data_IF_758723773237
#
_entry.id   IF_758723773237
#
_cell.length_a   1.000
_cell.length_b   1.000
_cell.length_c   1.000
_cell.angle_alpha   90.00
_cell.angle_beta   90.00
_cell.angle_gamma   90.00
#
_symmetry.space_group_name_H-M   'P 1'
#
loop_
_entity.id
_entity.type
_entity.pdbx_description
1 polymer ?
#
# COMPACT_ATOMS: atom_id res chain seq x y z
N UNK A 1 -35.30 -3.76 1.01
CA UNK A 1 -34.97 -4.33 2.68
C UNK A 1 -33.76 -3.55 3.48
N UNK A 2 -33.84 -3.70 4.78
CA UNK A 2 -33.49 -2.36 6.02
C UNK A 2 -31.87 -2.23 5.65
N UNK A 3 -31.94 -0.54 5.39
CA UNK A 3 -30.49 -0.17 5.77
C UNK A 3 -30.07 0.30 7.08
N UNK A 4 -30.68 0.41 7.94
CA UNK A 4 -31.37 1.20 8.96
C UNK A 4 -30.22 0.57 10.78
N UNK A 5 -29.81 -0.57 10.49
CA UNK A 5 -29.43 -1.44 11.72
C UNK A 5 -27.80 -1.75 11.47
N UNK A 6 -26.82 -1.29 10.70
CA UNK A 6 -25.27 -1.38 10.53
C UNK A 6 -24.60 -0.50 10.94
N UNK A 7 -23.69 -1.24 12.06
CA UNK A 7 -22.91 0.10 12.42
C UNK A 7 -22.11 1.03 12.07
N UNK A 8 -21.20 2.05 11.74
CA UNK A 8 -20.57 2.50 11.00
C UNK A 8 -19.37 1.75 10.80
N UNK A 9 -19.08 0.80 11.86
CA UNK A 9 -18.10 -0.02 11.55
C UNK A 9 -17.99 -1.06 10.41
N UNK A 10 -19.28 -1.67 10.55
CA UNK A 10 -19.98 -2.87 9.91
C UNK A 10 -20.23 -2.01 8.12
N UNK A 11 -20.40 -0.62 8.00
CA UNK A 11 -20.20 0.15 6.76
C UNK A 11 -19.57 -0.21 6.24
N UNK A 12 -18.14 0.76 7.48
CA UNK A 12 -17.32 0.62 6.34
C UNK A 12 -16.54 -0.97 5.98
N UNK A 13 -16.55 -1.84 6.72
CA UNK A 13 -16.29 -3.10 6.27
C UNK A 13 -16.92 -3.56 4.81
N UNK A 14 -18.26 -3.11 4.65
CA UNK A 14 -19.25 -3.50 3.58
C UNK A 14 -18.55 -2.59 2.48
N UNK A 15 -17.94 -0.98 2.32
CA UNK A 15 -17.12 -0.77 1.79
C UNK A 15 -15.79 -1.42 1.39
N UNK A 16 -14.92 -1.41 1.97
CA UNK A 16 -13.83 -2.14 2.06
C UNK A 16 -13.79 -3.14 1.00
N UNK A 17 -14.54 -4.08 1.82
CA UNK A 17 -14.99 -5.49 0.86
C UNK A 17 -15.21 -5.25 -0.33
N UNK A 18 -15.83 -4.05 -0.86
CA UNK A 18 -16.11 -4.00 -2.28
C UNK A 18 -15.38 -3.86 -3.10
N UNK A 19 -14.29 -2.82 -2.00
CA UNK A 19 -12.94 -1.88 -2.94
C UNK A 19 -11.82 -2.84 -3.09
N UNK A 20 -12.07 -4.03 -2.35
CA UNK A 20 -10.74 -4.96 -2.27
C UNK A 20 -11.09 -5.90 -3.67
N UNK A 21 -12.66 -6.11 -3.46
CA UNK A 21 -13.16 -7.33 -4.76
C UNK A 21 -13.30 -6.49 -6.63
N UNK A 22 -13.36 -5.30 -6.09
CA UNK A 22 -12.93 -4.38 -7.35
C UNK A 22 -11.64 -4.40 -7.74
N UNK A 23 -10.58 -3.99 -6.99
CA UNK A 23 -9.15 -4.33 -7.22
C UNK A 23 -8.78 -6.02 -7.20
N UNK A 24 -9.53 -6.98 -7.60
CA UNK A 24 -9.29 -7.85 -7.94
C UNK A 24 -9.21 -9.29 -6.83
N UNK A 25 -9.38 -9.02 -5.20
CA UNK A 25 -9.12 -9.86 -4.01
C UNK A 25 -10.61 -10.50 -4.33
N UNK A 26 -10.45 -11.53 -4.03
CA UNK A 26 -11.13 -12.86 -3.19
C UNK A 26 -11.65 -12.58 -1.72
N UNK A 27 -12.17 -11.87 -1.41
CA UNK A 27 -12.69 -11.94 -0.01
C UNK A 27 -13.08 -12.67 0.57
N UNK A 28 -13.02 -13.15 2.04
CA UNK A 28 -13.11 -14.33 2.24
C UNK A 28 -13.31 -14.43 3.56
N UNK A 29 -14.32 -14.67 4.10
CA UNK A 29 -14.31 -15.10 5.94
C UNK A 29 -13.63 -16.50 6.18
N UNK A 30 -13.03 -16.56 7.61
CA UNK A 30 -12.61 -17.58 8.40
C UNK A 30 -12.98 -19.44 7.98
N UNK A 31 -14.75 -18.89 7.78
CA UNK A 31 -14.97 -20.54 8.05
C UNK A 31 -14.77 -21.20 6.25
N UNK A 32 -14.40 -19.94 5.13
CA UNK A 32 -14.39 -20.53 4.01
C UNK A 32 -12.65 -20.59 3.59
N UNK A 33 -11.95 -20.27 4.59
CA UNK A 33 -10.70 -19.57 4.65
C UNK A 33 -10.09 -21.32 4.02
N UNK A 34 -9.92 -20.31 2.23
CA UNK A 34 -8.66 -21.10 1.49
C UNK A 34 -7.64 -20.25 1.00
N UNK A 35 -6.17 -19.65 1.31
CA UNK A 35 -5.56 -18.91 0.94
C UNK A 35 -4.64 -19.49 -0.68
N UNK A 36 -5.37 -20.66 -1.37
CA UNK A 36 -4.75 -20.62 -2.25
C UNK A 36 -5.99 -20.69 -3.25
N UNK A 37 -6.92 -19.75 -3.08
CA UNK A 37 -8.61 -19.39 -4.08
C UNK A 37 -7.89 -18.70 -4.63
N UNK A 38 -6.99 -17.84 -4.75
CA UNK A 38 -6.69 -16.64 -5.78
C UNK A 38 -5.27 -16.43 -5.65
N UNK A 39 -4.47 -15.30 -6.56
CA UNK A 39 -3.76 -14.87 -6.63
C UNK A 39 -3.50 -13.97 -5.26
N UNK A 40 -4.65 -13.11 -5.19
CA UNK A 40 -4.84 -12.56 -3.92
C UNK A 40 -5.96 -13.31 -3.08
N UNK A 41 -5.78 -13.08 -1.49
CA UNK A 41 -7.16 -13.75 -1.00
C UNK A 41 -6.85 -12.21 0.06
N UNK A 42 -8.13 -12.04 0.91
CA UNK A 42 -8.13 -11.07 2.06
C UNK A 42 -8.84 -11.80 2.46
N UNK A 43 -8.78 -12.36 3.94
CA UNK A 43 -9.43 -13.30 5.16
C UNK A 43 -9.96 -12.24 5.95
N UNK A 44 -11.57 -11.99 6.50
CA UNK A 44 -11.86 -11.00 7.73
C UNK A 44 -11.54 -11.57 9.05
N UNK A 45 -11.48 -10.48 9.76
CA UNK A 45 -11.26 -11.04 11.21
C UNK A 45 -10.63 -12.30 11.74
N UNK A 46 -9.03 -12.17 10.92
CA UNK A 46 -8.26 -13.25 11.42
C UNK A 46 -7.43 -12.99 12.65
N UNK A 47 -7.33 -14.18 13.08
CA UNK A 47 -6.78 -14.24 15.06
C UNK A 47 -5.19 -14.14 14.52
N UNK A 48 -4.45 -13.50 15.01
CA UNK A 48 -2.85 -13.39 15.21
C UNK A 48 -2.43 -13.36 16.34
N UNK A 49 -1.23 -13.97 16.41
CA UNK A 49 -0.84 -13.87 18.29
C UNK A 49 -0.51 -12.23 18.90
N UNK A 50 -0.50 -11.40 18.37
CA UNK A 50 -0.55 -9.96 18.71
C UNK A 50 -2.03 -9.15 18.83
N UNK A 51 -2.87 -9.83 18.34
CA UNK A 51 -4.55 -10.08 18.25
C UNK A 51 -5.26 -9.77 17.16
N UNK A 52 -6.35 -10.22 17.07
CA UNK A 52 -7.25 -9.89 16.04
C UNK A 52 -6.90 -8.96 14.37
N UNK A 53 -6.57 -9.20 13.30
CA UNK A 53 -6.63 -7.75 12.30
C UNK A 53 -7.79 -8.30 11.44
N UNK A 54 -8.76 -6.92 11.00
CA UNK A 54 -10.01 -6.59 9.95
C UNK A 54 -9.70 -7.81 8.87
N UNK A 55 -8.31 -7.36 8.71
CA UNK A 55 -7.91 -8.46 7.16
C UNK A 55 -6.31 -8.90 7.03
N UNK A 56 -6.41 -10.01 6.82
CA UNK A 56 -5.19 -10.71 6.67
C UNK A 56 -5.14 -10.98 5.14
N UNK A 57 -3.90 -10.19 4.73
CA UNK A 57 -3.78 -10.57 2.71
C UNK A 57 -2.90 -11.45 2.52
N UNK A 58 -3.67 -12.43 1.89
CA UNK A 58 -2.58 -13.39 1.24
C UNK A 58 -2.33 -13.03 -0.38
N UNK A 59 -1.31 -13.39 -0.92
CA UNK A 59 -0.62 -13.28 -1.77
C UNK A 59 0.54 -14.61 -2.76
N UNK A 60 -0.18 -15.16 -3.43
CA UNK A 60 -0.26 -16.50 -3.67
C UNK A 60 0.46 -17.80 -2.55
N UNK A 61 -0.50 -17.57 -2.27
CA UNK A 61 -1.12 -18.61 -1.10
C UNK A 61 -0.08 -18.46 0.71
N UNK A 62 0.96 -16.77 0.59
CA UNK A 62 1.44 -16.80 1.77
C UNK A 62 1.17 -14.96 2.58
N UNK A 63 0.89 -15.22 3.21
CA UNK A 63 0.68 -13.61 4.18
C UNK A 63 2.15 -12.82 4.00
N UNK A 64 1.26 -11.68 3.69
CA UNK A 64 2.31 -10.34 2.78
C UNK A 64 1.45 -9.10 3.40
N UNK A 65 0.71 -9.25 4.01
CA UNK A 65 0.25 -7.82 4.82
C UNK A 65 -1.45 -7.71 5.56
N UNK A 66 -1.38 -6.88 6.08
CA UNK A 66 -2.85 -6.54 6.58
C UNK A 66 -3.78 -5.66 6.49
N UNK A 67 -5.13 -5.18 6.25
CA UNK A 67 -5.73 -4.21 6.15
C UNK A 67 -6.76 -3.89 7.73
N UNK A 68 -6.45 -2.41 8.30
CA UNK A 68 -6.99 -2.37 9.59
C UNK A 68 -8.33 -1.40 9.63
N UNK A 69 -9.39 -1.71 9.08
CA UNK A 69 -10.81 -1.39 9.07
C UNK A 69 -10.90 0.08 10.26
N UNK A 70 -11.26 0.92 10.16
CA UNK A 70 -11.33 2.39 10.97
C UNK A 70 -12.82 2.96 10.60
N UNK A 71 -13.50 3.32 11.44
CA UNK A 71 -15.09 4.02 11.47
C UNK A 71 -14.99 5.01 10.56
N UNK A 72 -16.10 5.48 9.48
CA UNK A 72 -16.05 6.60 8.71
C UNK A 72 -16.04 8.00 9.74
N UNK A 73 -14.88 9.38 9.32
CA UNK A 73 -15.15 10.19 9.89
C UNK A 73 -14.11 10.11 10.77
N UNK A 74 -13.35 9.22 11.66
CA UNK A 74 -12.06 9.14 12.06
C UNK A 74 -10.67 9.71 11.25
N UNK A 75 -10.15 10.66 11.55
CA UNK A 75 -8.74 11.38 10.54
C UNK A 75 -7.95 9.98 10.81
N UNK A 76 -7.07 9.52 9.60
CA UNK A 76 -6.26 8.28 9.36
C UNK A 76 -4.93 8.90 9.73
N UNK A 77 -4.43 10.55 9.71
CA UNK A 77 -3.31 11.04 9.87
C UNK A 77 -2.82 11.24 10.76
N UNK A 78 -3.49 10.63 12.21
CA UNK A 78 -3.23 10.86 13.39
C UNK A 78 -2.99 9.38 14.15
N UNK A 79 -3.04 8.23 13.36
CA UNK A 79 -3.51 7.42 13.63
C UNK A 79 -2.05 6.58 13.02
N UNK A 80 -1.00 6.70 12.65
CA UNK A 80 -0.31 6.39 11.18
C UNK A 80 0.92 5.67 12.24
N UNK A 81 1.06 5.63 13.80
CA UNK A 81 1.46 4.59 14.76
C UNK A 81 0.93 3.29 15.05
N UNK A 82 -0.44 3.21 14.61
CA UNK A 82 -0.71 1.89 15.12
C UNK A 82 -0.27 0.67 15.09
N UNK A 83 0.36 0.80 13.61
CA UNK A 83 0.60 -0.68 12.60
C UNK A 83 1.68 -1.61 13.13
N UNK A 84 2.40 -0.82 14.45
CA UNK A 84 3.81 -1.80 14.54
C UNK A 84 3.01 -2.90 15.70
N UNK A 85 2.07 -2.89 15.45
CA UNK A 85 0.98 -3.65 16.67
C UNK A 85 1.03 -5.51 15.80
N UNK A 86 1.70 -5.44 14.49
CA UNK A 86 1.65 -6.28 13.77
C UNK A 86 3.14 -6.75 13.19
N UNK A 87 3.69 -5.67 14.19
CA UNK A 87 4.98 -6.67 14.25
C UNK A 87 5.64 -7.69 14.53
N UNK A 88 4.65 -8.56 15.43
CA UNK A 88 4.92 -9.87 16.25
C UNK A 88 4.45 -10.63 15.05
N UNK A 89 5.71 -11.43 15.36
CA UNK A 89 5.79 -12.82 14.61
C UNK A 89 4.72 -13.46 14.23
N UNK A 90 4.81 -13.56 12.83
CA UNK A 90 3.23 -14.51 12.14
C UNK A 90 3.23 -16.05 12.76
N UNK A 91 2.15 -16.72 12.85
CA UNK A 91 2.20 -18.19 13.41
C UNK A 91 2.92 -19.30 12.59
N UNK A 92 3.98 -19.83 13.78
CA UNK A 92 5.03 -20.48 12.83
C UNK A 92 4.35 -21.44 11.52
N UNK A 93 3.35 -21.80 11.94
CA UNK A 93 2.21 -22.93 10.43
C UNK A 93 2.02 -22.08 9.77
N UNK A 94 1.99 -20.59 9.54
CA UNK A 94 1.68 -19.87 8.99
C UNK A 94 2.70 -19.79 7.36
N UNK A 95 2.48 -20.02 5.68
CA UNK A 95 3.34 -19.70 4.81
C UNK A 95 3.36 -18.21 4.74
N UNK A 96 4.65 -18.00 4.92
CA UNK A 96 4.75 -16.32 4.61
C UNK A 96 5.77 -15.75 3.36
N UNK A 97 5.47 -14.42 3.13
CA UNK A 97 6.74 -13.98 2.34
C UNK A 97 7.92 -14.00 2.65
N UNK A 98 7.38 -13.16 4.08
CA UNK A 98 8.60 -12.24 5.20
C UNK A 98 8.07 -13.46 6.80
N UNK A 99 9.11 -12.75 7.51
CA UNK A 99 8.45 -12.86 8.99
C UNK A 99 7.78 -12.14 9.63
N UNK A 100 8.06 -10.50 9.08
CA UNK A 100 7.24 -9.52 8.82
C UNK A 100 6.22 -9.34 8.20
N UNK A 101 5.07 -9.17 8.38
CA UNK A 101 4.09 -8.39 7.11
C UNK A 101 4.71 -7.24 6.47
N UNK A 102 4.64 -7.31 4.95
CA UNK A 102 5.02 -6.27 4.18
C UNK A 102 4.08 -5.22 4.25
N UNK A 103 2.85 -5.74 3.56
CA UNK A 103 2.24 -4.19 3.43
C UNK A 103 1.17 -4.07 4.48
N UNK A 104 0.88 -3.14 4.79
CA UNK A 104 -0.19 -2.73 5.82
C UNK A 104 -0.95 -1.14 5.23
N UNK A 105 -2.30 -1.88 5.34
CA UNK A 105 -3.13 -0.59 4.65
C UNK A 105 -4.18 -0.02 5.99
N UNK A 106 -4.78 1.12 6.19
CA UNK A 106 -5.94 1.22 7.05
C UNK A 106 -6.66 2.39 6.30
N UNK A 107 -7.60 1.69 6.44
CA UNK A 107 -9.27 2.34 5.50
C UNK A 107 -9.99 2.20 6.12
N UNK A 108 -10.94 3.73 6.22
CA UNK A 108 -12.33 3.92 6.60
C UNK A 108 -13.34 3.21 5.35
N UNK A 109 -12.91 2.78 4.18
CA UNK A 109 -13.97 2.88 2.89
C UNK A 109 -14.02 3.91 2.35
N UNK A 110 -13.54 4.69 2.60
CA UNK A 110 -13.61 6.73 2.36
C UNK A 110 -12.14 6.95 1.56
N UNK A 111 -11.37 6.54 2.52
CA UNK A 111 -9.79 7.02 2.34
C UNK A 111 -9.35 6.02 2.44
N UNK A 112 -8.30 5.42 2.44
CA UNK A 112 -7.09 4.31 2.40
C UNK A 112 -5.48 4.43 1.85
N UNK A 113 -4.91 4.01 3.29
CA UNK A 113 -3.53 4.65 3.38
C UNK A 113 -2.84 3.64 3.17
N UNK A 114 -1.71 3.63 2.78
CA UNK A 114 -0.93 1.96 2.12
C UNK A 114 0.63 2.75 2.96
N UNK A 115 1.30 1.50 3.44
CA UNK A 115 2.75 1.87 3.98
C UNK A 115 3.35 0.42 3.74
N UNK A 116 4.45 0.80 2.82
CA UNK A 116 5.12 -0.98 2.86
C UNK A 116 6.35 -0.58 3.51
N UNK A 117 6.87 -1.60 4.76
CA UNK A 117 7.42 -1.74 5.78
C UNK A 117 8.94 -1.73 5.21
N UNK A 118 9.34 -2.30 3.88
CA UNK A 118 11.14 -2.43 2.70
C UNK A 118 11.08 -0.79 2.60
N UNK A 119 10.03 0.05 2.66
CA UNK A 119 10.84 1.64 1.94
C UNK A 119 11.93 2.02 2.68
N UNK A 120 12.63 2.71 2.33
CA UNK A 120 13.69 3.10 3.46
C UNK A 120 13.67 3.96 4.32
N UNK A 121 12.60 4.98 4.49
CA UNK A 121 11.90 5.98 5.68
C UNK A 121 10.09 5.31 5.20
N UNK A 122 9.75 4.15 5.67
CA UNK A 122 8.48 3.57 5.84
C UNK A 122 8.11 4.64 6.25
N UNK A 123 6.50 5.13 5.53
CA UNK A 123 5.84 6.14 5.92
C UNK A 123 4.33 5.48 5.10
N UNK A 124 3.13 5.91 6.04
CA UNK A 124 2.05 5.98 5.52
C UNK A 124 1.95 6.72 4.34
N UNK A 125 1.13 6.50 3.71
CA UNK A 125 0.28 7.61 2.11
C UNK A 125 -0.66 7.38 1.36
N UNK A 126 -1.18 8.18 1.22
CA UNK A 126 -2.91 8.30 0.54
C UNK A 126 -3.12 6.99 -0.68
N UNK A 127 -3.60 5.90 -0.84
CA UNK A 127 -3.52 5.99 -1.99
C UNK A 127 -5.29 6.08 -2.20
N UNK A 128 -5.34 6.08 -3.70
CA UNK A 128 -6.59 6.10 -4.76
C UNK A 128 -7.48 4.73 -4.28
N UNK A 129 -7.17 3.34 -4.38
CA UNK A 129 -7.53 2.13 -4.29
C UNK A 129 -6.67 1.15 -3.53
N UNK A 130 -7.13 0.07 -3.58
CA UNK A 130 -6.42 -1.30 -2.81
C UNK A 130 -5.44 -1.78 -4.38
N UNK A 131 -3.82 -1.99 -3.77
CA UNK A 131 -3.33 -2.53 -5.30
C UNK A 131 -4.12 -3.84 -5.17
N UNK A 132 -4.31 -4.14 -6.78
CA UNK A 132 -4.22 -5.51 -7.49
C UNK A 132 -3.40 -6.11 -6.73
N UNK A 133 -3.47 -7.61 -6.53
CA UNK A 133 -2.67 -8.77 -6.45
C UNK A 133 -1.65 -8.83 -6.89
N UNK A 134 -1.51 -8.57 -8.22
CA UNK A 134 -1.10 -8.87 -9.69
C UNK A 134 0.42 -7.96 -8.71
N UNK A 135 -0.15 -6.76 -9.18
CA UNK A 135 1.07 -5.50 -8.53
C UNK A 135 1.77 -5.72 -7.40
N UNK A 136 0.82 -6.10 -6.12
CA UNK A 136 1.52 -6.44 -4.85
C UNK A 136 2.32 -7.73 -5.17
N UNK A 137 2.01 -9.17 -6.01
CA UNK A 137 3.25 -9.62 -5.99
C UNK A 137 4.25 -9.50 -6.68
N UNK A 138 4.49 -8.64 -7.76
CA UNK A 138 5.41 -7.77 -8.70
C UNK A 138 6.33 -7.58 -7.13
N UNK A 139 5.83 -6.57 -6.55
CA UNK A 139 6.67 -6.08 -5.70
C UNK A 139 7.04 -6.93 -4.76
N UNK A 140 6.75 -8.44 -4.48
CA UNK A 140 7.34 -9.42 -3.63
C UNK A 140 8.54 -10.00 -4.02
N UNK A 141 8.28 -10.16 -5.69
CA UNK A 141 9.27 -10.89 -5.99
C UNK A 141 10.47 -9.99 -6.38
N UNK A 142 10.31 -8.63 -6.22
CA UNK A 142 11.83 -8.04 -6.38
C UNK A 142 12.23 -7.41 -5.87
N UNK A 143 13.66 -7.13 -5.40
CA UNK A 143 14.43 -7.29 -4.62
C UNK A 143 14.21 -5.65 -3.75
N UNK A 144 14.44 -4.62 -4.87
CA UNK A 144 14.08 -3.53 -4.60
C UNK A 144 12.63 -2.61 -4.41
N UNK A 145 12.23 -1.69 -3.56
CA UNK A 145 11.04 -1.53 -3.41
C UNK A 145 10.70 -0.40 -4.47
N UNK A 146 9.62 0.64 -4.54
CA UNK A 146 9.98 1.24 -6.23
C UNK A 146 10.55 2.81 -4.76
N UNK A 147 10.64 2.68 -3.51
CA UNK A 147 11.53 4.08 -3.21
C UNK A 147 12.53 4.39 -2.76
N UNK A 148 13.14 2.64 -3.01
CA UNK A 148 14.83 2.47 -2.52
C UNK A 148 15.14 2.87 -4.32
N UNK A 149 14.53 2.54 -5.23
CA UNK A 149 14.61 2.77 -6.58
C UNK A 149 14.72 3.86 -7.00
N UNK A 150 13.88 4.84 -6.86
CA UNK A 150 13.81 6.26 -6.88
C UNK A 150 15.14 6.87 -6.12
N UNK A 151 15.58 6.18 -5.09
CA UNK A 151 16.91 6.91 -4.16
C UNK A 151 17.87 6.74 -4.59
N UNK A 152 18.10 6.04 -5.61
CA UNK A 152 18.68 5.15 -6.80
C UNK A 152 19.02 5.21 -8.12
N UNK A 153 18.41 6.46 -8.62
CA UNK A 153 18.09 6.22 -10.21
C UNK A 153 19.69 6.72 -11.01
N UNK A 154 19.90 5.94 -11.76
CA UNK A 154 20.98 6.01 -12.61
C UNK A 154 21.19 7.44 -13.19
N UNK A 155 22.46 7.27 -13.46
CA UNK A 155 22.67 8.72 -14.03
C UNK A 155 22.25 9.35 -15.25
N UNK A 156 22.06 10.81 -15.25
CA UNK A 156 21.09 11.43 -16.46
C UNK A 156 22.20 11.60 -17.58
N UNK A 157 21.68 11.16 -18.57
CA UNK A 157 22.56 11.15 -20.11
C UNK A 157 22.41 12.80 -20.17
N UNK A 158 23.49 13.52 -20.27
CA UNK A 158 23.22 15.38 -19.92
C UNK A 158 23.02 15.61 -22.04
N UNK A 159 23.58 15.21 -22.78
CA UNK A 159 23.66 14.84 -24.15
C UNK A 159 22.73 15.42 -24.61
N UNK A 160 23.00 16.27 -25.36
CA UNK A 160 21.48 17.55 -26.17
C UNK A 160 20.75 18.44 -25.13
N UNK A 161 20.96 18.07 -23.72
CA UNK A 161 20.10 18.56 -22.53
C UNK A 161 20.66 20.14 -22.73
N UNK A 162 19.80 21.31 -22.54
CA UNK A 162 20.06 22.67 -22.15
C UNK A 162 19.97 22.53 -20.39
N UNK A 163 20.93 23.87 -19.96
CA UNK A 163 21.42 23.71 -18.14
C UNK A 163 20.02 23.62 -17.77
N UNK A 164 19.17 24.82 -18.30
CA UNK A 164 17.70 24.74 -17.47
C UNK A 164 16.93 23.56 -17.66
N UNK A 165 17.10 22.32 -18.13
CA UNK A 165 16.25 21.01 -18.50
C UNK A 165 17.19 20.03 -17.44
N UNK A 166 18.74 20.27 -17.79
CA UNK A 166 19.53 19.34 -16.39
C UNK A 166 18.95 20.09 -15.55
N UNK A 167 19.13 21.03 -14.33
CA UNK A 167 18.67 21.44 -13.60
C UNK A 167 17.27 21.09 -13.24
N UNK A 168 16.22 21.08 -13.97
CA UNK A 168 14.93 20.81 -14.04
C UNK A 168 14.52 19.21 -13.59
N UNK A 169 15.64 18.28 -14.22
CA UNK A 169 15.62 16.92 -13.90
C UNK A 169 16.43 16.50 -12.90
N UNK A 170 17.16 17.26 -12.53
CA UNK A 170 18.13 16.92 -11.19
C UNK A 170 17.19 17.13 -9.95
N UNK A 171 16.68 18.22 -9.68
CA UNK A 171 16.01 19.24 -9.06
C UNK A 171 14.60 18.25 -9.13
N UNK A 172 14.04 17.14 -10.03
CA UNK A 172 12.96 16.08 -9.79
C UNK A 172 13.65 15.04 -9.39
N UNK A 173 14.87 13.98 -9.56
CA UNK A 173 15.31 13.31 -9.18
C UNK A 173 15.68 13.14 -8.08
N UNK A 174 16.09 14.32 -7.57
CA UNK A 174 16.09 14.84 -5.79
C UNK A 174 15.05 14.94 -5.07
N UNK A 175 13.92 15.84 -5.53
CA UNK A 175 12.72 15.68 -5.16
C UNK A 175 12.29 14.53 -5.10
N UNK A 176 12.42 13.50 -5.68
CA UNK A 176 11.99 11.68 -5.49
C UNK A 176 12.53 11.12 -5.01
N UNK A 177 13.90 10.92 -4.65
CA UNK A 177 14.55 10.47 -4.08
C UNK A 177 15.10 10.97 -2.40
N UNK A 178 14.27 12.69 -1.72
CA UNK A 178 13.67 12.92 -0.62
C UNK A 178 12.52 12.14 -0.51
N UNK A 179 11.36 11.69 -1.48
CA UNK A 179 10.09 11.27 -1.18
C UNK A 179 9.14 12.78 -1.20
N UNK A 180 9.55 13.24 -1.84
CA UNK A 180 8.22 14.76 -1.72
C UNK A 180 7.10 14.55 -2.73
N UNK A 181 6.11 14.18 -2.10
CA UNK A 181 4.68 13.42 -2.87
C UNK A 181 4.78 14.69 -3.66
N UNK A 182 4.99 15.89 -4.21
CA UNK A 182 4.77 16.75 -4.76
C UNK A 182 5.75 17.58 -5.32
N UNK A 183 6.02 18.16 -6.67
CA UNK A 183 7.38 18.75 -7.34
C UNK A 183 6.85 19.58 -8.17
N UNK A 184 7.27 21.17 -8.10
CA UNK A 184 6.96 21.76 -9.40
C UNK A 184 7.75 22.13 -9.93
N UNK A 185 8.21 21.89 -11.25
CA UNK A 185 9.08 22.17 -12.16
C UNK A 185 8.39 23.48 -12.98
N UNK A 186 8.99 24.93 -12.54
CA UNK A 186 8.60 25.96 -13.87
C UNK A 186 9.67 26.49 -14.48
N UNK A 187 9.14 26.30 -15.59
CA UNK A 187 9.86 26.70 -16.81
C UNK A 187 9.06 27.59 -17.88
N UNK A 188 9.84 28.78 -18.80
CA UNK A 188 9.40 29.27 -19.86
C UNK A 188 8.84 28.48 -20.83
N UNK A 189 7.80 29.60 -21.09
CA UNK A 189 7.31 28.79 -22.82
C UNK A 189 8.56 28.66 -24.20
N UNK A 190 8.73 27.57 -24.66
CA UNK A 190 10.13 27.39 -25.33
C UNK A 190 11.02 26.60 -24.91
N UNK A 191 11.13 26.79 -23.53
CA UNK A 191 12.24 25.91 -22.84
C UNK A 191 12.52 24.99 -22.76
N UNK A 192 11.52 23.95 -23.70
CA UNK A 192 11.92 22.81 -24.26
C UNK A 192 10.78 21.87 -23.07
N UNK A 193 10.12 21.78 -22.80
CA UNK A 193 9.73 21.15 -21.61
C UNK A 193 9.12 19.81 -21.85
N UNK A 194 9.08 19.57 -23.33
CA UNK A 194 8.74 17.89 -23.59
C UNK A 194 9.57 17.44 -24.03
N UNK A 195 11.21 18.02 -24.41
CA UNK A 195 11.73 17.33 -24.82
C UNK A 195 13.12 16.79 -23.81
#
# INVERSE_FOLDING_TARGET
MNDSHQTPEQRARGRIDRLLRDAGWQVQDMADFNRNAALGVAVREFQLPSGPCDYLLFIAGKAAGVIEAKKAGVTLSGVAGQSDKYMAALPGHLARWSDQLRFDYESTGDETLFRDTRDPKARSRRVFAFHRPETLHDWLETPDTLRQRLAALPSLDERGLRDCQIDAIKGLEQSLADDRPRSLIQMATGAGKTF
#
